data_IF_689599497287
#
_entry.id   IF_689599497287
#
_cell.length_a   1.000
_cell.length_b   1.000
_cell.length_c   1.000
_cell.angle_alpha   90.00
_cell.angle_beta   90.00
_cell.angle_gamma   90.00
#
_symmetry.space_group_name_H-M   'P 1'
#
loop_
_entity.id
_entity.type
_entity.pdbx_description
1 polymer ?
#
# COMPACT_ATOMS: atom_id res chain seq x y z
N UNK A 1 12.33 43.45 -19.13
CA UNK A 1 11.80 42.54 -18.10
C UNK A 1 11.46 41.27 -18.17
N UNK A 2 12.65 40.44 -17.55
CA UNK A 2 12.45 39.25 -17.24
C UNK A 2 11.62 38.62 -16.12
N UNK A 3 10.68 38.13 -16.56
CA UNK A 3 9.58 37.63 -15.79
C UNK A 3 10.77 36.06 -15.08
N UNK A 4 11.23 36.63 -14.36
CA UNK A 4 12.37 35.49 -13.61
C UNK A 4 11.36 34.68 -12.57
N UNK A 5 11.15 33.18 -13.12
CA UNK A 5 10.42 32.30 -12.72
C UNK A 5 10.35 32.34 -11.20
N UNK A 6 9.43 32.27 -10.41
CA UNK A 6 9.67 32.46 -9.09
C UNK A 6 10.05 31.06 -8.79
N UNK A 7 11.01 30.85 -7.97
CA UNK A 7 11.56 29.27 -7.39
C UNK A 7 10.31 28.64 -6.86
N UNK A 8 10.17 27.57 -8.12
CA UNK A 8 9.21 26.61 -7.43
C UNK A 8 9.84 25.37 -6.53
N UNK A 9 9.24 25.78 -5.49
CA UNK A 9 10.27 24.68 -4.55
C UNK A 9 9.48 23.24 -4.27
N UNK A 10 10.05 22.66 -5.50
CA UNK A 10 9.34 21.34 -5.91
C UNK A 10 10.60 20.03 -5.34
N UNK A 11 10.29 19.28 -4.48
CA UNK A 11 10.74 18.07 -3.81
C UNK A 11 10.10 17.08 -4.31
N UNK A 12 11.04 16.17 -5.29
CA UNK A 12 10.68 14.61 -5.73
C UNK A 12 11.41 13.63 -4.35
N UNK A 13 10.09 13.23 -4.33
CA UNK A 13 10.60 11.47 -3.46
C UNK A 13 10.07 10.31 -4.78
N UNK A 14 11.29 10.06 -5.50
CA UNK A 14 10.99 8.75 -6.04
C UNK A 14 11.53 7.12 -5.15
N UNK A 15 10.41 6.80 -5.41
CA UNK A 15 10.16 5.09 -4.63
C UNK A 15 10.18 4.13 -5.43
N UNK A 16 11.81 2.96 -5.06
CA UNK A 16 11.87 1.98 -6.28
C UNK A 16 12.11 0.97 -4.84
N UNK A 17 11.50 0.44 -5.94
CA UNK A 17 11.79 -1.79 -5.39
C UNK A 17 13.05 -1.86 -5.63
N UNK A 18 13.70 -2.50 -4.49
CA UNK A 18 15.49 -2.69 -4.37
C UNK A 18 15.60 -4.24 -5.46
N UNK A 19 15.26 -5.02 -5.12
CA UNK A 19 14.96 -6.28 -5.88
C UNK A 19 14.76 -6.08 -7.63
N UNK A 20 14.77 -5.14 -7.90
CA UNK A 20 14.96 -4.80 -9.41
C UNK A 20 15.51 -3.30 -9.65
N UNK A 21 16.79 -3.33 -9.34
CA UNK A 21 17.56 -1.92 -9.90
C UNK A 21 17.84 -2.55 -11.26
N UNK A 22 17.30 -2.22 -12.42
CA UNK A 22 17.18 -2.86 -13.70
C UNK A 22 18.33 -1.19 -13.98
N UNK A 23 18.52 -1.62 -15.41
CA UNK A 23 19.31 -0.04 -15.55
C UNK A 23 18.22 0.61 -16.65
N UNK A 24 17.23 0.46 -16.72
CA UNK A 24 16.31 1.11 -16.85
C UNK A 24 16.05 2.46 -15.80
N UNK A 25 16.13 1.82 -14.49
CA UNK A 25 15.97 3.15 -13.20
C UNK A 25 16.87 3.40 -12.99
N UNK A 26 17.98 2.98 -12.92
CA UNK A 26 19.44 3.43 -12.61
C UNK A 26 19.44 5.50 -13.57
N UNK A 27 19.47 4.85 -15.62
CA UNK A 27 18.52 6.10 -15.58
C UNK A 27 17.76 6.97 -15.79
N UNK A 28 16.64 6.37 -14.81
CA UNK A 28 15.62 7.63 -14.40
C UNK A 28 16.26 8.39 -13.59
N UNK A 29 17.01 7.75 -12.68
CA UNK A 29 17.40 8.52 -11.38
C UNK A 29 18.36 9.26 -11.31
N UNK A 30 19.29 8.75 -12.43
CA UNK A 30 20.44 9.89 -12.86
C UNK A 30 19.55 11.04 -13.59
N UNK A 31 19.03 11.07 -14.77
CA UNK A 31 18.08 12.00 -14.95
C UNK A 31 17.33 13.23 -13.94
N UNK A 32 16.52 12.19 -13.10
CA UNK A 32 16.32 12.96 -11.49
C UNK A 32 17.38 13.84 -11.20
N UNK A 33 18.62 13.04 -10.72
CA UNK A 33 19.61 13.88 -9.97
C UNK A 33 20.29 15.13 -10.72
N UNK A 34 20.12 14.84 -12.76
CA UNK A 34 20.56 15.93 -13.32
C UNK A 34 19.62 17.13 -13.26
N UNK A 35 18.31 16.93 -12.74
CA UNK A 35 17.57 18.16 -12.96
C UNK A 35 17.73 18.84 -11.49
N UNK A 36 17.54 17.90 -10.25
CA UNK A 36 18.06 18.63 -9.32
C UNK A 36 19.70 19.42 -9.09
N UNK A 37 20.75 19.07 -9.92
CA UNK A 37 21.57 19.67 -10.51
C UNK A 37 21.42 20.85 -10.89
N UNK A 38 20.52 21.18 -12.09
CA UNK A 38 20.46 22.06 -13.29
C UNK A 38 19.09 22.99 -12.42
N UNK A 39 18.52 22.75 -10.77
CA UNK A 39 18.01 23.46 -10.44
C UNK A 39 16.48 23.78 -10.85
N UNK A 40 15.85 22.25 -11.33
CA UNK A 40 14.53 22.36 -12.14
C UNK A 40 13.57 21.24 -10.61
N UNK A 41 14.42 21.11 -9.82
CA UNK A 41 14.09 20.59 -8.45
C UNK A 41 14.95 21.04 -7.85
N UNK A 42 14.37 21.80 -6.57
CA UNK A 42 14.92 21.88 -5.15
C UNK A 42 15.87 20.58 -4.73
N UNK A 43 14.97 19.64 -4.24
CA UNK A 43 15.32 18.43 -3.85
C UNK A 43 14.74 16.85 -4.23
N UNK A 44 15.81 15.78 -4.58
CA UNK A 44 15.20 14.61 -4.81
C UNK A 44 15.75 13.72 -3.35
N UNK A 45 14.35 12.98 -3.31
CA UNK A 45 14.89 12.08 -1.71
C UNK A 45 14.19 11.20 -2.67
N UNK A 46 15.56 9.84 -2.50
CA UNK A 46 15.65 8.41 -3.24
C UNK A 46 14.90 7.88 -1.74
N UNK A 47 14.16 6.94 -1.75
CA UNK A 47 13.65 5.59 -1.21
C UNK A 47 13.14 4.64 -1.40
N UNK A 48 13.32 3.31 -0.70
CA UNK A 48 13.41 1.76 -0.73
C UNK A 48 12.05 2.04 -0.52
N UNK A 49 11.40 0.57 -1.25
CA UNK A 49 9.93 0.36 -0.21
C UNK A 49 10.25 -1.64 -0.96
N UNK A 50 9.67 -2.54 0.00
CA UNK A 50 9.06 -3.81 -0.08
C UNK A 50 8.28 -3.98 -1.17
N UNK A 51 8.33 -5.20 -2.15
CA UNK A 51 7.31 -5.34 -2.92
C UNK A 51 6.16 -5.50 -2.49
N UNK A 52 5.76 -6.12 -1.46
CA UNK A 52 4.36 -6.46 -1.27
C UNK A 52 4.61 -6.17 0.46
N UNK A 53 3.94 -5.22 0.98
CA UNK A 53 3.01 -5.07 2.54
C UNK A 53 1.95 -5.58 2.93
N UNK A 54 1.85 -6.46 3.64
CA UNK A 54 0.82 -6.51 5.14
C UNK A 54 0.03 -5.41 5.48
N UNK A 55 -1.37 -5.55 5.11
CA UNK A 55 -1.86 -4.28 5.40
C UNK A 55 -2.84 -5.23 7.06
N UNK A 56 -1.97 -4.88 8.01
CA UNK A 56 -2.36 -5.26 9.29
C UNK A 56 -1.49 -4.56 10.03
N UNK A 57 -2.54 -3.69 11.26
CA UNK A 57 -1.86 -2.98 13.05
C UNK A 57 -0.05 -3.12 12.86
N UNK A 58 0.35 -4.66 13.04
CA UNK A 58 1.54 -4.95 13.16
C UNK A 58 2.61 -5.37 11.96
N UNK A 59 2.14 -4.75 11.10
CA UNK A 59 3.15 -4.88 9.42
C UNK A 59 4.55 -4.06 10.33
N UNK A 60 5.64 -5.13 9.38
CA UNK A 60 6.98 -4.27 9.70
C UNK A 60 7.24 -2.99 8.63
N UNK A 61 6.58 -2.67 8.08
CA UNK A 61 6.71 -1.66 6.68
C UNK A 61 5.35 -0.38 7.33
N UNK A 62 4.89 -0.08 8.40
CA UNK A 62 3.73 0.84 8.68
C UNK A 62 4.23 2.28 7.63
N UNK A 63 4.86 2.88 7.53
CA UNK A 63 5.88 3.83 6.95
C UNK A 63 5.27 3.83 5.47
N UNK A 64 4.88 2.90 5.21
CA UNK A 64 4.45 2.41 3.28
C UNK A 64 3.50 2.39 3.34
N UNK A 65 2.57 1.88 4.17
CA UNK A 65 0.97 2.04 4.41
C UNK A 65 0.52 3.29 4.53
N UNK A 66 1.36 4.06 5.47
CA UNK A 66 1.05 5.48 5.75
C UNK A 66 1.41 6.58 4.27
N UNK A 67 2.37 6.23 3.51
CA UNK A 67 2.45 6.30 2.49
C UNK A 67 1.47 6.25 1.03
N UNK A 68 0.99 4.94 1.03
CA UNK A 68 -0.19 4.73 0.29
C UNK A 68 -1.53 5.58 0.77
N UNK A 69 -1.70 5.77 2.21
CA UNK A 69 -2.73 6.56 2.34
C UNK A 69 -2.88 7.43 1.88
N UNK A 70 -1.61 8.58 2.12
CA UNK A 70 -1.53 9.66 1.31
C UNK A 70 -1.86 10.28 -0.02
N UNK A 71 -1.29 9.04 -0.17
CA UNK A 71 -1.24 8.95 -2.13
C UNK A 71 -2.73 8.61 -2.40
N UNK A 72 -3.22 7.52 -2.04
CA UNK A 72 -4.74 7.66 -2.45
C UNK A 72 -5.36 9.05 -1.48
N UNK A 73 -5.20 9.68 -1.16
CA UNK A 73 -5.79 10.84 -0.58
C UNK A 73 -5.52 12.03 -1.17
N UNK A 74 -4.42 11.65 -2.03
CA UNK A 74 -4.22 12.79 -2.86
C UNK A 74 -4.88 12.36 -4.58
N UNK A 75 -4.99 11.07 -4.63
CA UNK A 75 -5.71 10.37 -5.74
C UNK A 75 -7.69 11.24 -6.29
N UNK A 76 -7.62 10.64 -4.25
CA UNK A 76 -9.34 10.78 -4.55
C UNK A 76 -9.29 12.96 -4.71
N UNK A 77 -8.75 13.50 -3.94
CA UNK A 77 -9.05 14.78 -4.38
C UNK A 77 -8.56 15.44 -5.33
N UNK A 78 -7.84 14.35 -6.65
CA UNK A 78 -7.12 14.80 -7.65
C UNK A 78 -8.67 14.14 -8.77
N UNK A 79 -9.14 13.73 -7.85
CA UNK A 79 -9.90 12.61 -8.98
C UNK A 79 -9.30 11.91 -10.16
N UNK A 80 -8.41 11.28 -9.77
CA UNK A 80 -7.63 10.24 -10.29
C UNK A 80 -7.28 8.65 -10.07
N UNK A 81 -6.90 8.03 -10.30
CA UNK A 81 -6.39 6.90 -9.60
C UNK A 81 -4.80 6.15 -9.58
N UNK A 82 -3.73 5.86 -8.43
CA UNK A 82 -3.06 5.14 -8.63
C UNK A 82 -3.68 3.56 -8.39
N UNK A 83 -4.27 3.17 -9.29
CA UNK A 83 -4.77 2.24 -10.02
C UNK A 83 -4.48 2.02 -11.38
N UNK A 84 -3.93 0.74 -11.93
CA UNK A 84 -3.01 -0.31 -11.47
C UNK A 84 -2.06 -1.04 -10.92
N UNK A 85 -0.90 0.44 -10.80
CA UNK A 85 0.53 0.39 -10.44
C UNK A 85 0.84 0.03 -9.07
N UNK A 86 -0.51 0.42 -8.23
CA UNK A 86 -0.62 -0.08 -6.84
C UNK A 86 -2.12 -0.98 -6.68
N UNK A 87 -1.68 -1.88 -6.28
CA UNK A 87 -2.95 -3.21 -6.09
C UNK A 87 -3.02 -3.47 -4.57
N UNK A 88 -3.82 -4.10 -4.66
CA UNK A 88 -4.41 -4.95 -3.27
C UNK A 88 -4.79 -6.32 -3.98
N UNK A 89 -4.21 -7.10 -3.01
CA UNK A 89 -4.03 -8.83 -3.08
C UNK A 89 -4.21 -9.22 -1.95
N UNK A 90 -5.93 -9.47 -1.88
CA UNK A 90 -6.32 -11.31 -1.05
C UNK A 90 -5.15 -12.45 -1.40
N UNK A 91 -4.70 -12.64 0.05
CA UNK A 91 -3.99 -13.83 0.13
C UNK A 91 -4.32 -14.57 1.52
N UNK A 92 -4.74 -15.69 1.05
CA UNK A 92 -5.27 -16.99 2.08
C UNK A 92 -3.75 -17.83 1.86
N UNK A 93 -3.66 -17.79 3.53
CA UNK A 93 -2.82 -18.97 4.08
C UNK A 93 -2.94 -20.24 3.86
N UNK A 94 -2.80 -21.00 3.12
CA UNK A 94 -3.58 -22.71 3.54
C UNK A 94 -3.10 -23.46 4.94
N UNK A 95 -1.91 -23.01 5.49
CA UNK A 95 -1.60 -23.22 6.64
C UNK A 95 -2.53 -22.61 8.09
N UNK A 96 -2.67 -21.63 7.90
CA UNK A 96 -3.85 -20.83 9.19
C UNK A 96 -4.92 -20.73 8.52
N UNK A 97 -5.71 -20.61 7.37
CA UNK A 97 -6.90 -20.30 6.79
C UNK A 97 -7.88 -19.10 6.73
N UNK A 98 -6.20 -18.35 7.06
CA UNK A 98 -6.23 -16.68 6.94
C UNK A 98 -6.23 -16.37 6.03
N UNK A 99 -7.38 -15.34 5.39
CA UNK A 99 -7.04 -14.27 4.02
C UNK A 99 -6.91 -12.95 4.94
N UNK A 100 -5.54 -12.52 4.06
CA UNK A 100 -4.65 -11.21 4.89
C UNK A 100 -4.44 -10.34 3.19
N UNK A 101 -4.85 -9.06 3.37
CA UNK A 101 -4.65 -8.09 2.57
C UNK A 101 -3.04 -7.82 2.06
N UNK A 102 -3.22 -7.88 1.17
CA UNK A 102 -1.55 -7.52 0.86
C UNK A 102 -1.47 -5.86 -0.38
N UNK A 103 -1.09 -4.91 0.01
CA UNK A 103 -0.35 -4.11 -0.83
C UNK A 103 0.33 -4.29 -1.77
N UNK A 104 1.03 -4.37 -3.08
CA UNK A 104 1.91 -5.08 -3.65
C UNK A 104 2.06 -2.97 -4.82
N UNK A 105 3.21 -2.58 -4.67
CA UNK A 105 3.95 -1.45 -4.64
C UNK A 105 4.10 -1.43 -6.20
N UNK A 106 4.33 -0.18 -7.14
CA UNK A 106 5.04 -0.26 -7.74
C UNK A 106 6.47 -0.44 -7.93
N UNK A 107 6.92 -1.18 -9.00
CA UNK A 107 8.66 -1.13 -9.47
C UNK A 107 9.31 0.30 -9.12
N UNK A 108 8.74 1.58 -9.55
CA UNK A 108 8.84 2.87 -9.56
C UNK A 108 7.57 3.98 -9.69
N UNK A 109 7.78 4.48 -8.30
CA UNK A 109 6.77 5.60 -8.28
C UNK A 109 7.39 7.29 -8.04
N UNK A 110 7.10 8.14 -8.32
CA UNK A 110 7.67 9.53 -8.10
C UNK A 110 6.14 10.38 -7.22
N UNK A 111 6.32 10.86 -5.84
CA UNK A 111 6.12 11.81 -5.58
C UNK A 111 6.24 12.99 -5.47
N UNK A 112 5.63 14.44 -6.06
CA UNK A 112 6.12 15.18 -6.22
C UNK A 112 5.24 16.18 -5.41
N UNK A 113 6.10 16.86 -4.57
CA UNK A 113 5.70 17.86 -3.62
C UNK A 113 6.16 19.23 -3.57
N UNK A 114 5.34 20.86 -4.11
CA UNK A 114 5.24 21.80 -3.39
C UNK A 114 5.22 22.52 -2.50
N UNK A 115 6.30 22.69 -1.71
CA UNK A 115 6.57 23.48 -0.47
C UNK A 115 5.92 22.62 0.29
N UNK A 116 6.51 21.13 1.05
CA UNK A 116 5.73 19.67 1.64
C UNK A 116 4.13 19.32 1.01
N UNK A 117 3.50 20.09 0.35
CA UNK A 117 2.18 19.94 -0.17
C UNK A 117 2.46 18.65 -1.35
N UNK A 118 1.51 17.84 -1.56
CA UNK A 118 2.31 16.91 -1.84
C UNK A 118 0.85 17.05 -3.39
N UNK A 119 1.37 17.09 -4.35
CA UNK A 119 1.00 17.65 -5.47
C UNK A 119 0.64 17.02 -6.57
N UNK A 120 1.42 15.59 -7.09
CA UNK A 120 1.86 14.48 -7.59
C UNK A 120 1.91 13.61 -7.16
N UNK A 121 0.91 12.05 -7.66
CA UNK A 121 2.03 11.18 -7.45
C UNK A 121 1.87 10.14 -9.15
N UNK A 122 3.13 9.44 -9.59
CA UNK A 122 3.21 8.67 -11.05
C UNK A 122 3.70 7.52 -10.56
N UNK A 123 3.38 6.66 -11.23
CA UNK A 123 2.22 6.77 -12.91
C UNK A 123 0.79 6.75 -11.54
N UNK A 124 -0.19 7.35 -12.45
CA UNK A 124 -1.52 7.70 -11.63
C UNK A 124 -2.30 7.53 -13.42
N UNK A 125 -3.46 8.04 -13.43
CA UNK A 125 -4.42 7.72 -14.33
C UNK A 125 -5.93 8.46 -13.80
N UNK A 126 -6.14 9.42 -14.99
CA UNK A 126 -7.86 10.22 -15.03
C UNK A 126 -8.72 8.92 -15.72
N UNK A 127 -8.43 8.02 -15.58
CA UNK A 127 -9.93 7.08 -16.49
C UNK A 127 -9.55 7.11 -17.81
N UNK A 128 -9.37 8.32 -18.49
CA UNK A 128 -8.71 8.26 -20.17
C UNK A 128 -7.96 8.01 -20.62
N UNK A 129 -6.40 9.01 -19.42
CA UNK A 129 -5.19 9.03 -19.77
C UNK A 129 -4.33 8.33 -18.68
N UNK A 130 -3.31 7.71 -18.69
CA UNK A 130 -2.45 6.86 -17.65
C UNK A 130 -1.40 8.21 -18.18
N UNK A 131 -0.83 8.34 -16.88
CA UNK A 131 0.46 9.69 -16.82
C UNK A 131 1.66 8.87 -16.17
N UNK A 132 2.84 8.69 -16.62
CA UNK A 132 4.18 7.99 -16.54
C UNK A 132 4.88 8.63 -15.68
N UNK A 133 5.81 7.59 -15.46
CA UNK A 133 6.74 8.08 -14.65
C UNK A 133 8.26 9.06 -15.27
N UNK A 134 7.99 8.41 -16.56
CA UNK A 134 8.31 8.94 -17.57
C UNK A 134 8.65 10.11 -18.41
N UNK A 135 7.44 10.13 -18.82
CA UNK A 135 6.80 11.30 -18.94
C UNK A 135 6.79 12.52 -18.16
N UNK A 136 6.70 12.13 -16.47
CA UNK A 136 6.77 13.32 -15.66
C UNK A 136 8.05 13.52 -15.25
N UNK A 137 9.06 12.54 -15.55
CA UNK A 137 10.74 13.08 -15.82
C UNK A 137 10.92 13.98 -16.71
N UNK A 138 10.64 13.77 -18.22
CA UNK A 138 10.83 14.24 -18.99
C UNK A 138 9.81 15.51 -19.07
N UNK A 139 8.62 15.84 -18.68
CA UNK A 139 8.51 17.31 -18.02
C UNK A 139 9.51 18.27 -17.27
N UNK A 140 9.72 17.36 -16.11
CA UNK A 140 10.42 17.80 -15.43
C UNK A 140 11.71 18.57 -15.93
N UNK A 141 12.28 17.60 -16.59
CA UNK A 141 13.81 17.84 -17.67
C UNK A 141 13.60 19.71 -18.06
N UNK A 142 12.57 19.90 -18.72
CA UNK A 142 12.36 20.99 -19.38
C UNK A 142 11.85 22.06 -19.06
N UNK A 143 12.16 22.47 -17.30
CA UNK A 143 11.87 23.39 -16.19
C UNK A 143 10.13 23.42 -16.55
N UNK A 144 9.57 22.47 -17.07
CA UNK A 144 7.48 22.36 -17.16
C UNK A 144 7.53 21.87 -15.85
N UNK A 145 5.95 21.84 -15.20
CA UNK A 145 5.04 20.71 -14.35
C UNK A 145 4.74 19.58 -15.60
N UNK A 146 4.83 18.59 -14.54
CA UNK A 146 3.93 17.38 -15.44
C UNK A 146 2.63 18.03 -15.59
N UNK A 147 2.04 18.01 -17.07
CA UNK A 147 0.73 18.36 -17.11
C UNK A 147 -0.66 17.97 -16.76
N UNK A 148 -0.36 16.69 -15.41
CA UNK A 148 -1.08 16.23 -14.83
C UNK A 148 -1.25 17.44 -13.50
N UNK A 149 0.04 18.25 -13.26
CA UNK A 149 -0.39 19.52 -11.72
C UNK A 149 -0.41 20.76 -12.74
N UNK A 150 -0.73 20.87 -14.21
CA UNK A 150 -0.96 21.92 -14.87
C UNK A 150 -2.72 22.26 -15.00
N UNK A 151 -3.15 21.27 -15.27
CA UNK A 151 -4.81 20.78 -15.62
C UNK A 151 -5.21 21.31 -13.94
N UNK A 152 -4.63 21.24 -13.07
CA UNK A 152 -5.39 21.50 -11.78
C UNK A 152 -5.09 23.11 -11.50
N UNK A 153 -4.27 23.91 -12.14
CA UNK A 153 -3.44 25.52 -11.34
C UNK A 153 -4.91 26.27 -11.60
N UNK A 154 -6.24 26.02 -13.26
CA UNK A 154 -6.89 26.62 -13.72
C UNK A 154 -8.42 26.63 -12.80
N UNK A 155 -8.63 25.38 -12.06
CA UNK A 155 -10.15 25.87 -11.07
C UNK A 155 -10.24 26.02 -10.08
N UNK A 156 -10.81 27.36 -10.11
CA UNK A 156 -11.23 28.51 -9.25
C UNK A 156 -12.26 27.64 -8.58
N UNK A 157 -12.51 27.81 -7.15
CA UNK A 157 -13.15 27.66 -6.39
C UNK A 157 -15.13 26.78 -7.34
N UNK A 158 -14.90 25.27 -7.18
CA UNK A 158 -15.94 24.61 -7.14
C UNK A 158 -17.12 24.89 -5.68
N UNK A 159 -18.04 25.54 -5.55
CA UNK A 159 -18.83 25.49 -4.40
C UNK A 159 -19.72 24.46 -4.42
N UNK A 160 -19.68 23.59 -2.75
CA UNK A 160 -19.70 22.52 -3.01
C UNK A 160 -21.61 22.49 -2.99
N UNK A 161 -22.73 21.59 -3.59
CA UNK A 161 -23.50 21.55 -3.34
C UNK A 161 -23.77 20.74 -2.12
N UNK A 162 -25.18 21.50 -1.30
CA UNK A 162 -25.30 20.88 -0.53
C UNK A 162 -26.07 19.62 -0.56
N UNK A 163 -25.98 18.55 0.22
CA UNK A 163 -26.34 16.95 0.60
C UNK A 163 -28.06 17.53 0.64
N UNK A 164 -28.90 16.57 -0.27
CA UNK A 164 -30.27 16.99 -0.21
C UNK A 164 -30.41 15.01 0.78
N UNK A 165 -31.36 15.44 2.02
CA UNK A 165 -31.88 14.63 3.11
C UNK A 165 -32.08 12.75 2.67
N UNK A 166 -31.77 12.34 3.32
CA UNK A 166 -31.96 10.52 3.53
C UNK A 166 -33.41 10.21 3.25
N UNK A 167 -33.41 8.80 2.69
CA UNK A 167 -35.44 8.96 3.49
C UNK A 167 -34.98 7.36 4.72
N UNK A 168 -35.73 7.38 5.41
CA UNK A 168 -35.75 6.50 6.92
C UNK A 168 -35.80 4.51 6.66
N UNK A 169 -34.98 4.42 7.78
CA UNK A 169 -34.75 3.50 8.09
C UNK A 169 -36.54 1.71 8.44
N UNK A 170 -36.16 0.87 7.68
CA UNK A 170 -36.94 0.21 7.56
C UNK A 170 -36.32 -1.47 8.31
N UNK A 171 -37.04 -2.24 9.78
CA UNK A 171 -36.24 -2.92 10.63
C UNK A 171 -36.37 -4.40 9.90
N UNK A 172 -35.28 -5.24 10.15
CA UNK A 172 -35.24 -6.68 9.74
C UNK A 172 -34.91 -6.87 11.09
N UNK A 173 -35.45 -8.66 11.88
CA UNK A 173 -34.70 -9.13 12.77
C UNK A 173 -34.06 -10.54 12.71
N UNK A 174 -33.16 -10.57 14.10
CA UNK A 174 -32.33 -11.48 14.62
C UNK A 174 -32.54 -13.29 14.57
N UNK A 175 -31.47 -13.97 14.54
CA UNK A 175 -31.66 -14.81 15.20
C UNK A 175 -30.17 -15.71 14.82
N UNK A 176 -29.74 -16.85 15.94
CA UNK A 176 -28.91 -17.46 16.00
C UNK A 176 -27.58 -17.83 16.50
N UNK A 177 -28.24 -18.22 18.12
CA UNK A 177 -26.93 -18.79 18.60
C UNK A 177 -26.85 -20.20 19.35
N UNK A 178 -26.09 -21.15 19.03
CA UNK A 178 -26.31 -22.21 19.60
C UNK A 178 -24.68 -22.67 21.00
N UNK A 179 -25.52 -23.50 21.67
CA UNK A 179 -24.59 -23.59 23.11
C UNK A 179 -23.45 -25.05 22.90
N UNK A 180 -22.36 -24.46 23.67
CA UNK A 180 -21.34 -25.65 24.03
C UNK A 180 -21.47 -26.27 25.30
N UNK A 181 -21.21 -27.80 24.82
CA UNK A 181 -21.18 -28.30 26.09
C UNK A 181 -19.64 -29.49 26.31
N UNK A 182 -18.80 -29.47 27.67
CA UNK A 182 -17.99 -29.70 27.45
C UNK A 182 -17.73 -31.05 27.88
N UNK A 183 -16.41 -32.01 27.81
CA UNK A 183 -14.71 -31.90 28.03
C UNK A 183 -14.15 -33.19 27.97
N UNK A 184 -13.37 -33.32 28.23
CA UNK A 184 -12.20 -34.81 28.16
C UNK A 184 -10.61 -34.36 28.49
N UNK A 185 -10.16 -34.73 29.39
CA UNK A 185 -8.68 -34.59 29.90
C UNK A 185 -7.79 -34.55 28.87
N UNK A 186 -6.64 -33.28 28.78
CA UNK A 186 -5.55 -32.88 27.56
C UNK A 186 -4.62 -33.93 28.41
N UNK A 187 -3.64 -33.89 27.45
CA UNK A 187 -2.67 -34.12 27.40
C UNK A 187 -1.45 -32.41 28.27
N UNK A 188 -0.72 -32.77 29.34
CA UNK A 188 0.00 -31.69 29.39
C UNK A 188 1.13 -30.94 28.82
N UNK A 189 1.69 -30.10 28.56
CA UNK A 189 3.02 -29.86 27.61
C UNK A 189 4.15 -29.70 28.63
N UNK A 190 5.26 -30.39 27.93
CA UNK A 190 6.27 -30.80 28.54
C UNK A 190 7.69 -29.36 28.92
N UNK A 191 7.15 -28.32 27.74
CA UNK A 191 7.81 -27.30 28.61
C UNK A 191 7.42 -26.34 29.70
N UNK A 192 6.17 -26.00 29.38
CA UNK A 192 5.75 -24.74 30.29
C UNK A 192 4.46 -25.89 31.49
N UNK A 193 3.85 -27.29 31.30
CA UNK A 193 2.89 -27.59 32.03
C UNK A 193 1.29 -27.43 31.91
N UNK A 194 1.32 -26.68 30.71
CA UNK A 194 -0.28 -26.01 30.35
C UNK A 194 -0.81 -27.44 29.33
N UNK A 195 -2.21 -26.87 29.30
CA UNK A 195 -2.76 -28.58 28.13
C UNK A 195 -2.56 -28.46 27.19
N UNK A 196 -2.57 -29.07 26.25
CA UNK A 196 -2.15 -29.42 24.97
C UNK A 196 -3.40 -29.52 24.15
N UNK A 197 -3.10 -28.51 22.84
CA UNK A 197 -4.50 -28.73 22.06
C UNK A 197 -4.08 -29.76 21.07
N UNK A 198 -4.87 -31.12 20.94
CA UNK A 198 -4.11 -31.71 19.93
C UNK A 198 -5.25 -31.07 18.51
N UNK A 199 -4.45 -30.99 17.21
CA UNK A 199 -5.54 -30.55 16.07
C UNK A 199 -4.38 -31.28 15.10
N UNK A 200 -4.98 -31.85 14.75
CA UNK A 200 -5.15 -32.92 13.52
C UNK A 200 -4.03 -34.06 13.78
N UNK A 201 -3.60 -34.42 15.50
CA UNK A 201 -2.41 -35.41 15.56
C UNK A 201 -1.07 -34.47 15.75
N UNK A 202 -1.08 -33.31 15.91
CA UNK A 202 -0.75 -32.67 16.00
C UNK A 202 -0.89 -31.28 17.46
N UNK A 203 -0.03 -31.50 18.38
CA UNK A 203 -0.12 -31.19 19.72
C UNK A 203 0.67 -30.03 19.84
N UNK A 204 -0.28 -28.69 20.21
CA UNK A 204 0.16 -27.01 19.85
C UNK A 204 0.09 -26.78 21.60
N UNK A 205 1.01 -26.03 22.23
CA UNK A 205 0.94 -25.18 23.37
C UNK A 205 0.52 -23.91 23.04
N UNK A 206 -0.67 -23.67 23.32
CA UNK A 206 -0.89 -21.83 23.27
C UNK A 206 0.13 -21.10 24.24
N UNK A 207 0.50 -21.59 25.09
CA UNK A 207 1.27 -20.85 25.73
C UNK A 207 2.82 -20.69 25.95
N UNK A 208 3.29 -21.30 25.14
CA UNK A 208 4.51 -20.76 24.56
C UNK A 208 4.86 -21.21 23.19
N UNK A 209 4.43 -21.76 22.26
CA UNK A 209 4.20 -21.66 20.82
C UNK A 209 4.96 -23.46 20.30
N UNK A 210 5.11 -24.14 21.13
CA UNK A 210 5.40 -25.74 20.98
C UNK A 210 4.69 -26.54 19.99
N UNK A 211 5.03 -27.02 19.12
CA UNK A 211 4.54 -27.90 18.79
C UNK A 211 5.06 -29.29 18.26
N UNK A 212 4.41 -30.37 18.36
CA UNK A 212 4.69 -31.73 18.81
C UNK A 212 3.65 -32.78 17.78
N UNK A 213 3.99 -33.79 17.07
CA UNK A 213 3.36 -34.91 16.80
C UNK A 213 2.83 -35.95 17.67
N UNK A 214 1.34 -36.19 17.68
CA UNK A 214 0.57 -37.07 18.66
C UNK A 214 0.95 -38.58 17.60
N UNK A 215 1.92 -39.15 18.38
CA UNK A 215 2.60 -40.55 17.48
C UNK A 215 1.13 -41.78 17.15
N UNK A 216 0.52 -41.51 17.58
CA UNK A 216 -0.82 -42.40 17.62
C UNK A 216 -1.79 -42.45 16.06
N UNK A 217 -1.53 -41.70 15.25
CA UNK A 217 -1.94 -42.00 13.64
C UNK A 217 -1.47 -42.45 12.90
N UNK A 218 -2.04 -43.32 12.07
CA UNK A 218 -1.12 -43.86 10.79
C UNK A 218 -2.24 -43.11 9.94
N UNK A 219 -0.80 -42.93 8.84
CA UNK A 219 -1.11 -41.80 7.65
C UNK A 219 -1.84 -43.07 6.56
N UNK A 220 -2.54 -42.49 5.89
CA UNK A 220 -3.08 -43.59 4.77
C UNK A 220 -2.88 -42.64 3.66
N UNK A 221 -2.01 -43.14 2.46
CA UNK A 221 -1.94 -43.04 1.36
C UNK A 221 -2.82 -43.10 -0.09
N UNK A 222 -3.10 -42.75 -0.97
CA UNK A 222 -4.17 -43.08 -1.76
C UNK A 222 -3.94 -42.64 -2.87
N UNK A 223 -4.27 -43.40 -4.25
CA UNK A 223 -3.97 -43.86 -5.46
C UNK A 223 -4.73 -42.89 -6.37
#
# INVERSE_FOLDING_TARGET
MSTEPAPTDLTIACHVRPTLVLEPIDAKIETLRQCERDGTIDSLLLRSWPGEVAMLEDTPHPEVLDQYDRFTDWADRADVSIHPPFQTRETTSIASERTIDRLVTPTICLAVYDRDRLVGVFPHSDGETTYTVPEAIASLRTGELPEALLRRGGVAERTTPRPATAPPSGDLPSWNRPTMAAGESRPACPDCGDDLTNVQGILDCDGCEWIGADRTIPLVTGR
#
